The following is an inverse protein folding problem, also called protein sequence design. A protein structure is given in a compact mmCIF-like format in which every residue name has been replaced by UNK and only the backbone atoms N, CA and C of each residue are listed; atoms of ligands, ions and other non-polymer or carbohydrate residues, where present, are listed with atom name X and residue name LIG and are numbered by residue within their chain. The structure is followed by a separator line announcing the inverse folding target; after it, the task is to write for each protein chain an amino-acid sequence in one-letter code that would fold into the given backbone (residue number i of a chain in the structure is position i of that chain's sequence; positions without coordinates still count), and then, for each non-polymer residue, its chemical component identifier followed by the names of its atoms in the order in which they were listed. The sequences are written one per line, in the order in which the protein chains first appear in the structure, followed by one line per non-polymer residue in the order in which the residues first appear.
data_IF_249795133364
#
_entry.id   IF_249795133364
#
_cell.length_a   1.000
_cell.length_b   1.000
_cell.length_c   1.000
_cell.angle_alpha   90.00
_cell.angle_beta   90.00
_cell.angle_gamma   90.00
#
_symmetry.space_group_name_H-M   'P 1'
#
loop_
_entity.id
_entity.type
_entity.pdbx_description
1 polymer ?
#
# COMPACT_ATOMS: atom_id res chain seq x y z
N UNK A 1 0.80 0.12 -13.15
CA UNK A 1 -0.27 0.95 -12.54
C UNK A 1 -0.41 2.13 -12.28
N UNK A 2 -0.60 3.41 -11.83
CA UNK A 2 -1.00 4.22 -10.84
C UNK A 2 -1.85 3.87 -10.04
N UNK A 3 -2.21 3.79 -8.49
CA UNK A 3 -3.37 3.66 -8.47
C UNK A 3 -3.67 4.36 -6.67
N UNK A 4 -4.57 4.35 -6.45
CA UNK A 4 -4.53 5.07 -5.00
C UNK A 4 -5.22 4.24 -4.02
N UNK A 5 -4.60 4.60 -2.22
CA UNK A 5 -5.19 4.07 -1.50
C UNK A 5 -6.69 4.28 -0.89
N UNK A 6 -7.79 3.50 -0.76
CA UNK A 6 -8.75 4.11 -0.11
C UNK A 6 -8.84 5.06 1.02
N UNK A 7 -7.77 4.26 2.18
CA UNK A 7 -7.94 4.75 3.51
C UNK A 7 -6.68 5.69 3.80
N UNK A 8 -5.35 6.04 3.37
CA UNK A 8 -4.53 6.85 3.19
C UNK A 8 -4.83 8.57 1.55
N UNK A 9 -5.39 7.72 0.80
CA UNK A 9 -5.41 8.99 -0.31
C UNK A 9 -4.32 9.26 -1.08
N UNK A 10 -3.66 8.03 -0.75
CA UNK A 10 -1.86 8.35 -1.76
C UNK A 10 -1.65 7.13 -2.42
N UNK A 11 -0.73 7.96 -3.14
CA UNK A 11 -0.49 6.88 -4.55
C UNK A 11 -0.09 6.10 -4.11
N UNK A 12 -0.37 4.70 -4.36
CA UNK A 12 0.11 3.12 -4.46
C UNK A 12 0.57 2.87 -6.09
N UNK A 13 1.40 1.67 -6.13
CA UNK A 13 1.36 0.66 -7.09
C UNK A 13 0.98 -0.47 -7.32
N UNK A 14 -0.43 -0.92 -7.98
CA UNK A 14 -0.96 -2.25 -8.17
C UNK A 14 -0.21 -2.53 -9.40
N UNK A 15 -0.12 -3.87 -9.35
CA UNK A 15 1.06 -4.53 -10.46
C UNK A 15 0.17 -6.01 -10.10
N UNK A 16 -0.14 -6.72 -11.72
CA UNK A 16 -0.27 -7.86 -12.48
C UNK A 16 0.42 -8.76 -12.71
N UNK A 17 0.63 -9.64 -12.00
CA UNK A 17 1.91 -11.10 -12.60
C UNK A 17 1.23 -11.64 -12.99
N UNK A 18 1.57 -12.59 -13.85
CA UNK A 18 1.06 -13.67 -14.17
C UNK A 18 2.17 -14.78 -14.28
N UNK A 19 2.22 -15.93 -13.68
CA UNK A 19 3.25 -16.48 -13.37
C UNK A 19 2.48 -18.48 -13.20
N UNK A 20 3.76 -19.10 -13.02
CA UNK A 20 3.44 -21.02 -12.91
C UNK A 20 3.50 -20.81 -11.57
N UNK A 21 2.29 -21.77 -10.73
CA UNK A 21 2.01 -22.43 -9.61
C UNK A 21 3.28 -22.92 -8.96
N UNK A 22 4.43 -23.02 -9.30
CA UNK A 22 5.56 -23.49 -8.92
C UNK A 22 6.44 -22.36 -8.32
N UNK A 23 6.23 -21.00 -9.15
CA UNK A 23 7.22 -19.90 -8.66
C UNK A 23 6.72 -18.99 -7.55
N UNK A 24 5.14 -19.11 -7.27
CA UNK A 24 3.85 -18.27 -6.66
C UNK A 24 5.11 -18.06 -4.72
N UNK A 25 5.43 -19.38 -4.56
CA UNK A 25 6.50 -18.85 -3.27
C UNK A 25 7.58 -17.94 -3.44
N UNK A 26 8.33 -18.48 -4.21
CA UNK A 26 9.16 -17.52 -5.13
C UNK A 26 8.95 -15.99 -4.84
N UNK A 27 7.96 -15.73 -5.76
CA UNK A 27 7.49 -14.20 -5.90
C UNK A 27 6.88 -13.99 -4.56
N UNK A 28 6.47 -14.30 -3.67
CA UNK A 28 5.75 -13.57 -2.64
C UNK A 28 7.29 -13.14 -1.64
N UNK A 29 8.24 -14.25 -1.58
CA UNK A 29 10.11 -13.99 -1.35
C UNK A 29 9.99 -12.45 -1.37
N UNK A 30 10.04 -12.69 -2.55
CA UNK A 30 10.65 -11.33 -3.53
C UNK A 30 9.81 -10.20 -3.05
N UNK A 31 8.59 -10.21 -3.34
CA UNK A 31 7.86 -9.46 -2.83
C UNK A 31 7.76 -8.61 -1.51
N UNK A 32 7.99 -10.12 -0.26
CA UNK A 32 8.14 -9.70 0.93
C UNK A 32 9.31 -8.64 1.40
N UNK A 33 10.37 -9.27 0.30
CA UNK A 33 11.99 -8.65 0.53
C UNK A 33 11.98 -7.14 0.74
N UNK A 34 11.26 -6.53 -0.82
CA UNK A 34 11.21 -5.37 -1.77
C UNK A 34 10.21 -4.57 -1.02
N UNK A 35 9.14 -5.28 -0.57
CA UNK A 35 7.81 -4.27 0.03
C UNK A 35 7.79 -4.32 1.84
N UNK A 36 8.52 -3.68 2.13
CA UNK A 36 8.38 -2.94 3.81
C UNK A 36 7.76 -2.23 4.09
N UNK A 37 7.04 -2.69 5.61
CA UNK A 37 6.11 -1.42 6.14
C UNK A 37 6.82 -0.48 6.79
N UNK A 38 6.31 1.02 6.89
CA UNK A 38 7.43 1.69 7.36
C UNK A 38 6.38 2.56 8.23
N UNK A 39 6.76 2.72 9.25
CA UNK A 39 5.77 3.50 10.16
C UNK A 39 6.33 5.41 9.62
N UNK A 40 4.77 5.64 9.49
CA UNK A 40 4.90 7.38 9.11
C UNK A 40 3.80 7.75 10.21
N UNK A 41 4.80 8.85 10.73
CA UNK A 41 3.61 9.85 11.47
C UNK A 41 2.96 11.01 10.69
N UNK A 42 1.68 10.61 10.94
CA UNK A 42 0.75 11.71 10.08
C UNK A 42 0.33 12.41 11.06
N UNK A 43 0.64 13.87 10.62
CA UNK A 43 0.20 15.66 11.35
C UNK A 43 -1.07 15.62 10.46
N UNK A 44 -1.79 15.75 11.68
CA UNK A 44 -3.29 16.48 11.01
C UNK A 44 -3.06 17.54 10.11
N UNK A 45 -3.56 17.58 9.45
CA UNK A 45 -4.13 19.16 8.27
C UNK A 45 -5.01 20.06 9.63
N UNK A 46 -4.62 20.87 10.19
CA UNK A 46 -5.92 21.58 10.90
C UNK A 46 -6.16 22.97 9.76
N UNK A 47 -7.72 22.33 10.23
CA UNK A 47 -8.62 22.91 9.00
C UNK A 47 -8.64 24.55 9.35
N UNK A 48 -7.85 25.09 10.29
CA UNK A 48 -8.28 26.54 11.01
C UNK A 48 -7.19 27.07 11.59
N UNK A 49 -6.27 28.60 10.55
CA UNK A 49 -6.03 29.23 11.10
C UNK A 49 -6.09 30.39 11.82
N UNK A 50 -7.39 30.43 12.31
CA UNK A 50 -8.36 31.83 12.72
C UNK A 50 -8.85 31.62 14.30
N UNK A 51 -8.82 30.34 14.66
CA UNK A 51 -9.11 30.64 16.42
C UNK A 51 -7.77 30.17 17.18
N UNK A 52 -7.94 30.69 18.28
CA UNK A 52 -6.83 31.24 19.01
C UNK A 52 -7.19 30.18 20.16
N UNK A 53 -7.83 28.79 20.34
CA UNK A 53 -7.88 27.49 21.02
C UNK A 53 -6.99 26.53 20.56
N UNK A 54 -5.86 26.38 21.00
CA UNK A 54 -5.27 25.33 20.75
C UNK A 54 -6.09 23.83 21.01
N UNK A 55 -6.61 23.31 19.84
CA UNK A 55 -6.37 21.57 19.72
C UNK A 55 -4.88 21.14 19.36
N UNK A 56 -4.45 20.47 20.71
CA UNK A 56 -3.44 19.52 20.09
C UNK A 56 -3.75 18.94 19.88
N UNK A 57 -3.46 18.35 18.50
CA UNK A 57 -3.12 17.39 17.41
C UNK A 57 -2.13 16.30 17.55
N UNK A 58 -2.39 15.35 18.39
CA UNK A 58 -1.28 14.58 18.25
C UNK A 58 -0.66 13.79 17.08
N UNK A 59 0.71 13.45 16.89
CA UNK A 59 0.40 12.67 15.47
C UNK A 59 0.23 11.60 15.80
N UNK A 60 -0.10 11.11 14.80
CA UNK A 60 -1.11 9.37 14.72
C UNK A 60 0.53 8.62 14.08
N UNK A 61 1.04 7.68 14.84
CA UNK A 61 1.97 6.56 14.26
C UNK A 61 0.85 5.75 13.45
N UNK A 62 0.92 5.50 12.46
CA UNK A 62 0.60 4.53 11.04
C UNK A 62 1.56 3.77 10.37
N UNK A 63 1.50 2.37 10.69
CA UNK A 63 2.11 1.68 9.51
C UNK A 63 1.67 1.18 8.24
N UNK A 64 2.57 2.28 7.44
CA UNK A 64 1.95 2.36 5.99
C UNK A 64 3.17 1.52 5.00
N UNK A 65 2.66 1.32 3.86
CA UNK A 65 3.04 0.55 2.98
C UNK A 65 3.30 -1.25 3.43
N UNK A 66 4.24 -1.98 2.89
CA UNK A 66 4.01 -3.85 2.78
C UNK A 66 3.52 -3.65 1.28
N UNK A 67 3.10 -4.94 0.88
CA UNK A 67 2.45 -5.30 -0.45
C UNK A 67 0.94 -6.05 0.14
N UNK A 68 -0.23 -5.70 -0.22
CA UNK A 68 -1.53 -6.54 -0.16
C UNK A 68 -1.54 -7.62 -1.17
N UNK A 69 -1.65 -8.75 -1.60
CA UNK A 69 -1.11 -9.92 -2.63
C UNK A 69 -2.11 -10.47 -2.69
N UNK A 70 -3.11 -10.73 -3.95
CA UNK A 70 -4.06 -11.36 -4.22
C UNK A 70 -3.80 -12.28 -5.67
N UNK A 71 -4.10 -14.14 -4.59
CA UNK A 71 -3.73 -14.62 -6.14
C UNK A 71 -5.06 -15.16 -6.66
N UNK A 72 -4.84 -15.57 -7.96
CA UNK A 72 -6.35 -15.88 -8.74
C UNK A 72 -5.96 -17.05 -9.26
N UNK A 73 -6.48 -17.64 -9.64
CA UNK A 73 -6.12 -19.01 -10.51
C UNK A 73 -6.90 -18.63 -11.68
N UNK A 74 -6.17 -18.90 -12.83
CA UNK A 74 -6.40 -18.63 -14.33
C UNK A 74 -6.51 -19.88 -14.91
N UNK A 75 -7.69 -19.55 -15.22
CA UNK A 75 -8.13 -21.01 -16.14
C UNK A 75 -7.28 -21.55 -17.64
N UNK A 76 -7.07 -20.41 -18.34
CA UNK A 76 -6.80 -20.26 -19.66
C UNK A 76 -5.54 -18.96 -19.47
N UNK A 77 -4.01 -19.48 -20.29
CA UNK A 77 -3.18 -18.42 -20.70
C UNK A 77 -3.32 -18.78 -21.94
N UNK A 78 -2.93 -17.75 -22.92
CA UNK A 78 -2.85 -17.61 -24.44
C UNK A 78 -1.46 -16.35 -24.29
N UNK A 79 -1.07 -16.60 -24.96
CA UNK A 79 -0.08 -15.96 -26.12
C UNK A 79 0.01 -15.48 -27.44
N UNK A 80 -0.41 -15.06 -27.79
CA UNK A 80 -0.37 -14.62 -29.50
C UNK A 80 0.82 -14.06 -29.97
#
# INVERSE_FOLDING_TARGET
MASTGGFLREGNTTLLIGTDKEHIEELLDIIKSKCKSREKTIAPMSPVASSLEGYYSFPMQVQVGGATVFIIDVEKYIKL
#
